data_IF_877839249014
#
_entry.id   IF_877839249014
#
_cell.length_a   1.000
_cell.length_b   1.000
_cell.length_c   1.000
_cell.angle_alpha   90.00
_cell.angle_beta   90.00
_cell.angle_gamma   90.00
#
_symmetry.space_group_name_H-M   'P 1'
#
loop_
_entity.id
_entity.type
_entity.pdbx_description
1 polymer ?
#
# COMPACT_ATOMS: atom_id res chain seq x y z
N UNK A 1 -16.95 15.39 56.21
CA UNK A 1 -16.74 14.06 55.41
C UNK A 1 -17.64 13.77 53.84
N UNK A 2 -17.32 14.79 52.86
CA UNK A 2 -17.85 14.18 51.72
C UNK A 2 -16.74 14.36 50.39
N UNK A 3 -16.65 12.82 50.05
CA UNK A 3 -15.97 12.46 49.33
C UNK A 3 -15.87 12.88 47.84
N UNK A 4 -14.57 13.70 47.45
CA UNK A 4 -14.37 14.05 46.19
C UNK A 4 -14.74 12.57 45.06
N UNK A 5 -15.53 12.94 44.37
CA UNK A 5 -16.33 11.77 43.15
C UNK A 5 -14.83 12.53 41.86
N UNK A 6 -13.51 11.84 41.56
CA UNK A 6 -12.72 11.81 40.91
C UNK A 6 -13.20 11.44 39.56
N UNK A 7 -13.62 12.42 38.55
CA UNK A 7 -13.76 12.35 37.23
C UNK A 7 -12.97 11.45 36.42
N UNK A 8 -12.31 9.96 36.88
CA UNK A 8 -11.43 9.47 35.55
C UNK A 8 -11.86 9.74 34.33
N UNK A 9 -11.91 10.78 33.18
CA UNK A 9 -11.74 10.30 32.04
C UNK A 9 -11.22 9.57 31.49
N UNK A 10 -11.72 7.82 31.03
CA UNK A 10 -11.50 6.99 30.27
C UNK A 10 -11.24 7.95 28.86
N UNK A 11 -9.87 8.34 28.77
CA UNK A 11 -9.43 8.19 27.26
C UNK A 11 -9.34 6.88 26.99
N UNK A 12 -10.31 5.96 26.85
CA UNK A 12 -10.12 4.97 25.81
C UNK A 12 -9.12 5.51 25.11
N UNK A 13 -7.99 5.20 24.39
CA UNK A 13 -6.70 5.35 23.78
C UNK A 13 -7.48 4.42 22.68
N UNK A 14 -7.76 5.27 21.41
CA UNK A 14 -7.97 4.75 19.95
C UNK A 14 -6.88 3.93 19.59
N UNK A 15 -7.03 2.82 19.72
CA UNK A 15 -6.40 1.68 19.38
C UNK A 15 -6.40 2.06 18.08
N UNK A 16 -5.56 3.05 17.23
CA UNK A 16 -5.21 2.77 15.90
C UNK A 16 -5.19 1.47 15.42
N UNK A 17 -5.63 0.60 14.66
CA UNK A 17 -4.95 -0.36 14.05
C UNK A 17 -3.95 -0.24 13.18
N UNK A 18 -2.56 -0.03 14.23
CA UNK A 18 -1.52 -0.34 12.86
C UNK A 18 -1.41 -1.85 12.38
N UNK A 19 -2.11 -1.64 11.20
CA UNK A 19 -2.04 -2.66 10.30
C UNK A 19 -0.82 -3.56 10.62
N UNK A 20 -0.23 -3.94 11.55
CA UNK A 20 1.19 -4.49 11.25
C UNK A 20 1.46 -6.30 10.51
N UNK A 21 1.79 -6.53 9.70
CA UNK A 21 1.94 -7.87 8.99
C UNK A 21 3.39 -8.56 8.84
N UNK A 22 3.29 -9.95 9.03
CA UNK A 22 5.09 -10.23 8.68
C UNK A 22 4.72 -11.50 7.59
N UNK A 23 5.51 -11.48 6.94
CA UNK A 23 5.82 -12.58 6.43
C UNK A 23 7.76 -12.94 6.52
N UNK A 24 7.81 -14.22 5.87
CA UNK A 24 9.04 -14.68 5.73
C UNK A 24 9.48 -14.63 4.79
N UNK A 25 10.43 -14.43 3.82
CA UNK A 25 10.51 -14.44 2.83
C UNK A 25 12.15 -15.23 2.02
N UNK A 26 11.64 -16.09 1.67
CA UNK A 26 13.10 -17.30 1.35
C UNK A 26 13.64 -17.82 0.25
N UNK A 27 14.92 -16.92 -0.01
CA UNK A 27 15.57 -16.69 -1.14
C UNK A 27 16.88 -17.32 -0.83
N UNK A 28 17.16 -18.67 -0.59
CA UNK A 28 18.27 -19.21 0.01
C UNK A 28 18.30 -19.92 -1.17
N UNK A 29 17.13 -20.14 -2.16
CA UNK A 29 17.56 -21.46 -3.32
C UNK A 29 16.44 -20.60 -4.97
N UNK A 30 17.34 -19.34 -5.06
CA UNK A 30 17.19 -18.89 -6.31
C UNK A 30 17.95 -19.63 -7.32
N UNK A 31 17.70 -19.55 -9.01
CA UNK A 31 17.83 -19.64 -10.00
C UNK A 31 19.54 -19.83 -10.04
N UNK A 32 20.45 -20.36 -10.70
CA UNK A 32 21.58 -20.62 -10.75
C UNK A 32 22.23 -21.12 -9.11
N UNK A 33 21.40 -21.86 -8.18
CA UNK A 33 21.73 -22.26 -7.27
C UNK A 33 22.62 -20.43 -6.29
N UNK A 34 21.73 -19.57 -6.75
CA UNK A 34 22.17 -18.27 -5.62
C UNK A 34 21.37 -18.19 -4.74
N UNK A 35 22.16 -18.21 -3.28
CA UNK A 35 21.64 -18.15 -2.15
C UNK A 35 21.63 -16.97 -1.83
N UNK A 36 20.82 -15.53 -1.99
CA UNK A 36 19.92 -14.42 -2.04
C UNK A 36 19.58 -14.12 -0.35
N UNK A 37 19.43 -15.20 0.47
CA UNK A 37 19.11 -15.04 1.62
C UNK A 37 17.66 -15.62 2.23
N UNK A 38 17.32 -15.37 3.56
CA UNK A 38 15.88 -15.57 4.19
C UNK A 38 16.08 -14.27 4.84
N UNK A 39 14.83 -13.85 4.87
CA UNK A 39 14.55 -12.54 5.15
C UNK A 39 13.18 -12.44 5.91
N UNK A 40 12.83 -12.16 6.93
CA UNK A 40 11.71 -11.33 7.57
C UNK A 40 11.80 -9.94 6.73
N UNK A 41 10.04 -9.61 6.12
CA UNK A 41 9.41 -8.74 5.76
C UNK A 41 8.26 -8.40 7.30
N UNK A 42 8.49 -7.14 7.32
CA UNK A 42 7.30 -6.22 8.43
C UNK A 42 6.98 -5.75 7.60
N UNK A 43 4.97 -5.09 7.31
CA UNK A 43 5.09 -4.13 6.77
C UNK A 43 3.52 -3.51 8.02
N UNK A 44 3.88 -2.09 8.10
CA UNK A 44 2.70 -1.49 9.37
C UNK A 44 2.31 -0.38 8.93
N UNK A 45 1.20 -0.30 8.51
CA UNK A 45 0.15 0.81 7.98
C UNK A 45 0.06 2.02 8.83
N UNK A 46 0.26 3.10 8.81
CA UNK A 46 0.14 3.81 9.97
C UNK A 46 -1.38 4.67 9.32
N UNK A 47 -2.20 4.87 9.39
CA UNK A 47 -3.31 5.95 9.27
C UNK A 47 -2.51 7.58 9.77
N UNK A 48 -2.85 8.53 8.21
CA UNK A 48 -3.04 10.05 8.48
C UNK A 48 -4.23 10.31 9.79
N UNK A 49 -3.78 11.62 10.51
CA UNK A 49 -4.28 11.81 11.72
C UNK A 49 -5.00 12.79 11.66
N UNK A 50 -5.38 13.37 9.94
CA UNK A 50 -5.86 14.51 9.76
C UNK A 50 -6.41 14.60 7.90
N UNK A 51 -7.81 15.23 8.78
CA UNK A 51 -8.69 15.17 6.93
C UNK A 51 -7.68 15.07 5.44
N UNK A 52 -8.17 14.79 4.66
CA UNK A 52 -7.45 14.53 3.41
C UNK A 52 -8.41 15.58 2.69
N UNK A 53 -7.87 16.64 2.21
CA UNK A 53 -8.77 16.78 0.65
C UNK A 53 -7.93 16.69 -0.53
N UNK A 54 -8.80 16.67 -1.27
CA UNK A 54 -8.35 16.44 -2.83
C UNK A 54 -9.68 17.06 -3.89
N UNK A 55 -8.92 17.23 -5.16
CA UNK A 55 -9.54 17.28 -6.32
C UNK A 55 -9.69 16.66 -7.39
N UNK A 56 -10.88 16.84 -8.30
CA UNK A 56 -10.53 15.57 -9.40
C UNK A 56 -9.30 16.05 -10.31
N UNK A 57 -8.95 14.74 -10.67
CA UNK A 57 -8.02 14.54 -12.14
C UNK A 57 -8.77 13.71 -13.27
N UNK A 58 -8.50 14.50 -14.22
CA UNK A 58 -8.79 14.06 -15.35
C UNK A 58 -7.87 12.85 -16.66
N UNK A 59 -8.30 11.79 -17.04
CA UNK A 59 -7.53 11.45 -17.81
C UNK A 59 -8.29 10.19 -18.76
N UNK A 60 -7.71 10.04 -20.14
CA UNK A 60 -8.34 9.16 -20.66
C UNK A 60 -8.14 7.76 -21.20
N UNK A 61 -9.05 7.43 -21.28
CA UNK A 61 -8.95 5.68 -21.49
C UNK A 61 -9.41 5.39 -22.81
N UNK A 62 -8.74 4.52 -23.48
CA UNK A 62 -9.10 3.96 -24.66
C UNK A 62 -9.15 2.23 -24.60
N UNK A 63 -10.61 1.64 -24.58
CA UNK A 63 -11.09 0.87 -24.92
C UNK A 63 -11.69 0.22 -26.05
N UNK A 64 -11.17 -0.48 -26.64
CA UNK A 64 -11.96 -0.87 -28.07
C UNK A 64 -12.43 -0.26 -29.54
N UNK A 65 -11.41 0.70 -29.61
CA UNK A 65 -11.53 2.10 -30.17
C UNK A 65 -12.19 3.05 -29.88
N UNK A 66 -13.11 2.80 -28.83
CA UNK A 66 -13.99 4.27 -27.55
C UNK A 66 -13.00 4.93 -26.97
N UNK A 67 -13.09 6.01 -27.07
CA UNK A 67 -11.89 6.99 -25.70
C UNK A 67 -13.61 7.43 -24.69
N UNK A 68 -12.47 6.63 -23.40
CA UNK A 68 -13.55 7.05 -22.78
C UNK A 68 -12.78 8.35 -21.18
N UNK A 69 -13.63 9.02 -20.71
CA UNK A 69 -13.02 9.75 -19.91
C UNK A 69 -12.72 8.61 -18.41
N UNK A 70 -11.88 9.00 -17.39
CA UNK A 70 -11.79 8.66 -15.96
C UNK A 70 -11.75 9.50 -15.89
N UNK A 71 -12.31 9.90 -14.41
CA UNK A 71 -11.91 10.93 -13.04
C UNK A 71 -11.70 10.08 -11.74
N UNK A 72 -10.67 10.86 -11.43
CA UNK A 72 -10.53 9.92 -10.14
C UNK A 72 -10.18 11.25 -8.72
N UNK A 73 -10.93 10.81 -7.81
CA UNK A 73 -10.32 11.24 -6.82
C UNK A 73 -8.87 10.65 -6.29
N UNK A 74 -7.72 11.47 -5.48
CA UNK A 74 -6.99 10.69 -4.96
C UNK A 74 -7.04 11.47 -3.64
N UNK A 75 -7.05 10.60 -2.47
CA UNK A 75 -6.72 11.18 -1.29
C UNK A 75 -5.15 10.63 -0.31
N UNK A 76 -4.66 11.41 0.24
CA UNK A 76 -3.60 10.80 0.81
C UNK A 76 -4.10 10.10 2.35
N UNK A 77 -3.96 8.61 2.76
CA UNK A 77 -4.60 8.08 3.30
C UNK A 77 -3.44 7.34 4.92
N UNK A 78 -2.00 7.69 4.62
CA UNK A 78 -1.73 7.54 5.09
C UNK A 78 -0.05 7.13 4.96
N UNK A 79 0.82 6.51 6.11
CA UNK A 79 2.39 6.11 5.69
C UNK A 79 2.11 4.51 5.81
N UNK A 80 3.12 3.58 4.60
CA UNK A 80 3.10 2.30 5.33
C UNK A 80 4.69 2.37 4.83
N UNK A 81 4.96 1.52 6.58
CA UNK A 81 6.43 1.39 6.95
C UNK A 81 6.83 -0.16 7.01
N UNK A 82 7.63 -0.28 5.51
CA UNK A 82 8.19 -1.53 5.35
C UNK A 82 9.73 -1.75 6.16
N UNK A 83 9.75 -3.27 6.63
CA UNK A 83 11.31 -3.12 7.42
C UNK A 83 11.77 -4.66 7.07
N UNK A 84 12.43 -5.15 5.83
CA UNK A 84 12.94 -6.21 5.41
C UNK A 84 13.78 -6.15 6.48
N UNK A 85 14.37 -7.39 6.93
CA UNK A 85 15.44 -7.74 7.52
C UNK A 85 16.01 -9.19 7.59
N UNK A 86 17.32 -9.29 7.09
CA UNK A 86 17.91 -10.47 7.04
C UNK A 86 18.13 -11.21 8.04
N UNK A 87 17.43 -12.57 8.61
CA UNK A 87 17.67 -13.31 9.36
C UNK A 87 18.90 -14.04 10.06
N UNK A 88 19.69 -13.81 9.11
CA UNK A 88 21.50 -14.67 9.30
C UNK A 88 22.19 -13.89 9.77
N UNK A 89 22.23 -12.21 8.87
CA UNK A 89 23.15 -11.23 9.08
C UNK A 89 22.71 -10.08 10.16
N UNK A 90 21.75 -9.70 10.51
CA UNK A 90 20.73 -8.71 10.77
C UNK A 90 20.57 -7.70 10.08
N UNK A 91 21.33 -7.51 8.98
CA UNK A 91 21.00 -6.29 7.78
C UNK A 91 19.62 -6.06 7.93
N UNK A 92 19.73 -4.89 7.83
CA UNK A 92 17.90 -4.70 7.76
C UNK A 92 17.72 -3.28 6.89
N UNK A 93 16.48 -3.16 6.21
CA UNK A 93 15.97 -1.91 5.02
C UNK A 93 15.07 -1.52 5.80
N UNK A 94 14.54 -0.23 6.34
CA UNK A 94 13.04 0.75 6.34
C UNK A 94 13.19 1.65 5.25
N UNK A 95 11.38 1.52 4.80
CA UNK A 95 11.06 2.06 4.05
C UNK A 95 9.67 2.71 4.24
N UNK A 96 9.56 3.82 4.08
CA UNK A 96 8.27 4.42 4.55
C UNK A 96 7.74 5.18 3.02
N UNK A 97 6.41 5.05 3.04
CA UNK A 97 5.90 5.73 1.47
C UNK A 97 4.44 6.03 2.10
N UNK A 98 4.20 6.74 1.42
CA UNK A 98 2.79 7.62 0.97
C UNK A 98 1.78 6.54 1.17
N UNK A 99 0.90 6.41 1.49
CA UNK A 99 -0.32 5.33 0.86
C UNK A 99 -1.43 5.84 0.28
N UNK A 100 -2.11 6.27 -0.62
CA UNK A 100 -3.08 7.25 -1.89
C UNK A 100 -4.04 5.89 -1.82
N UNK A 101 -5.36 6.50 -1.39
CA UNK A 101 -6.46 5.61 -1.70
C UNK A 101 -7.32 6.57 -2.50
N UNK A 102 -7.94 5.67 -3.37
CA UNK A 102 -8.86 6.26 -4.85
C UNK A 102 -10.10 5.76 -5.23
N UNK A 103 -10.71 6.80 -5.73
CA UNK A 103 -12.32 6.75 -5.67
C UNK A 103 -11.99 6.92 -7.85
N UNK A 104 -12.60 6.35 -8.51
CA UNK A 104 -12.67 6.40 -9.57
C UNK A 104 -14.44 6.65 -10.53
N UNK A 105 -14.56 7.26 -11.68
CA UNK A 105 -15.55 7.01 -12.44
C UNK A 105 -14.75 7.02 -13.59
N UNK A 106 -15.68 6.11 -14.58
CA UNK A 106 -15.23 6.10 -16.10
C UNK A 106 -16.98 6.63 -16.41
N UNK A 107 -17.07 8.08 -16.91
CA UNK A 107 -17.96 7.98 -18.45
C UNK A 107 -18.27 7.01 -19.24
N UNK A 108 -19.29 6.90 -19.83
CA UNK A 108 -19.87 6.71 -20.87
C UNK A 108 -19.37 7.23 -22.59
N UNK A 109 -18.73 7.98 -21.80
CA UNK A 109 -18.35 9.35 -23.16
C UNK A 109 -17.33 9.94 -22.78
N UNK A 110 -16.60 10.77 -24.12
CA UNK A 110 -15.27 11.42 -23.81
C UNK A 110 -15.28 12.42 -22.97
N UNK A 111 -16.40 12.73 -21.78
CA UNK A 111 -16.46 14.03 -21.39
C UNK A 111 -16.69 13.50 -19.83
N UNK A 112 -15.92 14.24 -19.18
CA UNK A 112 -14.98 13.57 -18.06
C UNK A 112 -16.31 14.62 -16.42
N UNK A 113 -16.73 13.04 -15.69
CA UNK A 113 -17.44 13.75 -14.41
C UNK A 113 -16.89 14.73 -14.16
N UNK A 114 -17.26 16.09 -13.70
CA UNK A 114 -17.15 17.12 -12.50
C UNK A 114 -17.56 17.68 -11.59
N UNK A 115 -18.84 16.88 -11.44
CA UNK A 115 -19.75 16.89 -10.24
C UNK A 115 -19.07 16.31 -8.87
N UNK A 116 -19.11 17.10 -7.84
CA UNK A 116 -18.02 16.15 -6.78
C UNK A 116 -18.86 15.16 -5.82
N UNK A 117 -20.20 16.04 -5.82
CA UNK A 117 -21.18 14.63 -5.30
C UNK A 117 -21.43 13.72 -6.17
N UNK A 118 -21.10 13.23 -7.14
CA UNK A 118 -21.40 12.20 -7.44
C UNK A 118 -19.79 10.86 -7.16
N UNK A 119 -19.01 11.86 -6.44
CA UNK A 119 -17.69 10.89 -5.28
C UNK A 119 -18.50 10.71 -3.68
N UNK A 120 -18.89 11.90 -3.48
CA UNK A 120 -19.39 11.79 -2.25
C UNK A 120 -20.23 10.66 -1.42
N UNK A 121 -20.43 10.68 -0.17
CA UNK A 121 -21.33 9.37 0.84
C UNK A 121 -20.09 7.98 0.72
N UNK A 122 -21.16 7.29 1.55
CA UNK A 122 -19.98 5.49 1.59
C UNK A 122 -19.89 5.22 0.43
N UNK A 123 -18.59 5.07 0.01
CA UNK A 123 -17.76 4.12 -0.54
C UNK A 123 -16.74 3.13 -0.57
N UNK A 124 -16.64 2.49 -1.47
CA UNK A 124 -15.17 1.95 -1.59
C UNK A 124 -14.07 2.80 -2.26
N UNK A 125 -12.84 2.54 -1.52
CA UNK A 125 -11.67 3.40 -1.65
C UNK A 125 -10.66 2.05 -2.06
N UNK A 126 -10.02 2.45 -3.45
CA UNK A 126 -8.91 1.45 -3.39
C UNK A 126 -7.45 2.08 -2.98
N UNK A 127 -6.55 1.18 -1.74
CA UNK A 127 -5.30 1.72 -1.87
C UNK A 127 -4.01 0.95 -2.57
N UNK A 128 -3.11 1.55 -3.34
CA UNK A 128 -2.18 1.25 -3.69
C UNK A 128 -1.08 1.31 -2.64
N UNK A 129 -0.47 -0.09 -2.20
CA UNK A 129 0.60 -0.21 -1.32
C UNK A 129 1.83 -0.82 -2.07
N UNK A 130 2.27 -0.30 -3.60
CA UNK A 130 3.46 -0.89 -3.72
C UNK A 130 4.72 -0.39 -3.62
N UNK A 131 5.60 -1.14 -3.13
CA UNK A 131 7.27 -0.05 -3.17
C UNK A 131 7.52 0.28 -4.65
N UNK A 132 7.36 1.38 -5.03
CA UNK A 132 8.30 1.34 -5.85
C UNK A 132 9.65 1.79 -5.86
N UNK A 133 10.64 0.93 -6.39
CA UNK A 133 11.87 0.59 -6.22
C UNK A 133 12.48 -0.48 -5.88
N UNK A 134 13.21 -1.23 -6.30
CA UNK A 134 14.10 -2.22 -5.96
C UNK A 134 15.24 -1.90 -4.42
N UNK A 135 15.06 -2.95 -4.18
CA UNK A 135 16.03 -2.95 -2.88
C UNK A 135 16.95 -3.95 -2.93
N UNK A 136 18.30 -3.02 -2.85
CA UNK A 136 19.28 -4.07 -2.87
C UNK A 136 19.59 -4.75 -1.78
N UNK A 137 19.83 -5.67 -1.69
CA UNK A 137 20.19 -6.77 -0.80
C UNK A 137 21.69 -7.09 -0.85
N UNK A 138 21.88 -7.04 0.44
CA UNK A 138 23.35 -7.30 1.15
C UNK A 138 24.31 -9.02 0.73
N UNK A 139 24.20 -9.20 -0.65
CA UNK A 139 24.24 -10.90 -1.22
C UNK A 139 25.59 -10.47 -1.96
N UNK A 140 25.95 -11.41 -2.63
CA UNK A 140 26.90 -10.92 -3.62
C UNK A 140 26.31 -11.94 -4.34
N UNK A 141 26.37 -11.11 -6.08
CA UNK A 141 25.79 -11.38 -6.95
C UNK A 141 26.32 -12.68 -7.76
N UNK A 142 25.59 -13.73 -8.12
CA UNK A 142 26.24 -14.86 -9.44
C UNK A 142 26.52 -14.15 -10.44
N UNK A 143 27.57 -14.93 -11.08
CA UNK A 143 28.12 -15.16 -12.18
C UNK A 143 28.98 -13.68 -12.21
N UNK A 144 28.83 -12.92 -13.09
CA UNK A 144 29.39 -11.78 -13.67
C UNK A 144 28.70 -10.64 -13.15
N UNK A 145 27.86 -10.61 -12.73
CA UNK A 145 26.85 -9.96 -12.01
C UNK A 145 27.43 -8.85 -11.15
N UNK A 146 26.48 -7.65 -11.32
CA UNK A 146 27.23 -6.36 -10.23
C UNK A 146 26.28 -6.59 -8.69
N UNK A 147 24.79 -6.77 -9.06
CA UNK A 147 24.36 -6.42 -7.47
C UNK A 147 22.92 -7.79 -7.50
N UNK A 148 22.54 -7.74 -6.18
CA UNK A 148 21.09 -8.55 -6.45
C UNK A 148 19.98 -7.61 -6.01
N UNK A 149 18.99 -7.79 -6.54
CA UNK A 149 17.94 -6.69 -5.59
C UNK A 149 16.39 -7.57 -5.53
N UNK A 150 15.68 -6.72 -4.80
CA UNK A 150 14.52 -7.87 -4.83
C UNK A 150 13.27 -6.10 -4.92
N UNK A 151 12.35 -6.65 -5.56
CA UNK A 151 10.97 -5.79 -5.92
C UNK A 151 10.08 -6.62 -5.38
N UNK A 152 9.27 -5.39 -4.30
CA UNK A 152 8.12 -5.88 -3.10
C UNK A 152 7.03 -5.46 -3.62
N UNK A 153 6.00 -5.91 -3.52
CA UNK A 153 4.38 -5.95 -3.58
C UNK A 153 3.62 -6.42 -2.41
N UNK A 154 3.61 -5.74 -1.48
CA UNK A 154 2.97 -5.97 -0.25
C UNK A 154 1.39 -5.72 -0.72
N UNK A 155 0.30 -6.86 -0.37
CA UNK A 155 -0.40 -6.65 -0.88
C UNK A 155 -0.57 -6.83 -2.46
N UNK A 156 -0.76 -8.09 -2.86
CA UNK A 156 -0.63 -8.15 -4.30
C UNK A 156 -2.17 -7.35 -4.76
N UNK A 157 -2.03 -6.15 -5.75
CA UNK A 157 -2.92 -5.41 -5.71
C UNK A 157 -3.22 -4.09 -4.98
N UNK A 158 -4.32 -4.42 -4.09
CA UNK A 158 -4.91 -3.00 -3.48
C UNK A 158 -5.39 -3.72 -2.16
N UNK A 159 -5.17 -2.67 -1.46
CA UNK A 159 -6.05 -2.78 0.05
C UNK A 159 -7.30 -2.09 -0.19
N UNK A 160 -8.83 -3.03 0.04
CA UNK A 160 -10.17 -2.07 -0.34
C UNK A 160 -10.82 -1.39 1.10
N UNK A 161 -10.84 -0.28 0.54
CA UNK A 161 -11.76 0.57 2.17
C UNK A 161 -12.97 1.00 1.91
N UNK A 162 -13.56 0.72 3.04
CA UNK A 162 -14.68 1.57 2.97
C UNK A 162 -14.86 2.75 3.39
N UNK A 163 -15.20 3.93 3.06
CA UNK A 163 -14.83 5.15 3.85
C UNK A 163 -16.19 5.76 3.17
N UNK A 164 -16.38 6.89 3.60
CA UNK A 164 -17.45 7.91 3.90
C UNK A 164 -16.60 8.97 3.39
N UNK A 165 -17.03 9.68 2.16
CA UNK A 165 -15.85 10.83 1.90
C UNK A 165 -17.36 12.22 1.47
N UNK A 166 -16.82 12.78 1.78
CA UNK A 166 -17.77 14.62 2.08
C UNK A 166 -17.14 15.57 0.73
N UNK A 167 -18.18 16.59 0.42
CA UNK A 167 -17.82 17.86 -0.24
C UNK A 167 -17.67 18.55 0.86
N UNK A 168 -16.59 19.50 0.71
CA UNK A 168 -16.51 20.50 1.49
C UNK A 168 -16.00 21.95 0.62
N UNK A 169 -17.00 22.69 0.16
CA UNK A 169 -16.92 23.67 -0.88
C UNK A 169 -16.48 23.32 -2.14
N UNK A 170 -15.14 23.68 -2.87
CA UNK A 170 -14.73 23.01 -4.14
C UNK A 170 -13.95 21.51 -3.85
N UNK A 171 -13.89 21.30 -2.72
CA UNK A 171 -13.02 19.98 -2.54
C UNK A 171 -13.72 18.72 -2.37
N UNK A 172 -13.28 17.35 -2.24
CA UNK A 172 -13.67 16.42 -2.06
C UNK A 172 -12.95 16.15 -0.43
N UNK A 173 -13.67 15.92 0.58
CA UNK A 173 -13.08 15.60 1.72
C UNK A 173 -13.00 14.37 2.34
N UNK A 174 -12.14 13.65 2.99
CA UNK A 174 -11.84 12.29 3.67
C UNK A 174 -11.18 12.37 4.93
N UNK A 175 -11.68 11.56 6.00
CA UNK A 175 -10.89 11.56 7.18
C UNK A 175 -10.20 10.38 7.31
N UNK A 176 -8.78 10.25 7.32
CA UNK A 176 -8.44 8.85 7.04
C UNK A 176 -8.14 7.75 8.71
N UNK A 177 -8.56 8.82 9.60
CA UNK A 177 -8.34 8.32 11.27
C UNK A 177 -8.99 7.25 11.20
N UNK A 178 -10.39 7.08 10.56
CA UNK A 178 -11.68 6.14 10.71
C UNK A 178 -11.40 5.32 9.55
N UNK A 179 -10.44 5.13 8.46
CA UNK A 179 -10.03 4.48 7.55
C UNK A 179 -8.93 3.43 8.15
N UNK A 180 -9.05 2.47 7.65
CA UNK A 180 -7.48 1.49 8.25
C UNK A 180 -8.13 0.71 9.73
N UNK A 181 -9.31 1.14 10.00
CA UNK A 181 -10.41 0.44 11.44
C UNK A 181 -10.25 -1.15 10.83
N UNK A 182 -10.81 -1.92 11.54
CA UNK A 182 -11.21 -3.56 11.27
C UNK A 182 -12.71 -3.70 10.51
N UNK A 183 -13.61 -2.20 10.76
CA UNK A 183 -14.79 -2.21 9.86
C UNK A 183 -14.43 -1.80 8.48
N UNK A 184 -13.37 -0.87 8.34
CA UNK A 184 -13.14 -0.33 7.04
C UNK A 184 -12.54 -0.99 6.14
N UNK A 185 -11.79 -1.95 6.82
CA UNK A 185 -11.57 -3.16 5.70
C UNK A 185 -11.95 -4.00 5.13
N UNK A 186 -12.55 -3.61 3.93
CA UNK A 186 -13.36 -5.08 3.42
C UNK A 186 -13.10 -6.66 3.93
N UNK A 187 -13.51 -7.62 3.42
CA UNK A 187 -13.19 -9.51 3.63
C UNK A 187 -12.56 -9.22 2.18
N UNK A 188 -12.82 -8.89 1.50
CA UNK A 188 -12.28 -8.93 -0.15
C UNK A 188 -10.05 -9.10 0.10
N UNK A 189 -9.64 -8.29 1.09
CA UNK A 189 -8.39 -8.09 1.38
C UNK A 189 -7.99 -9.44 1.99
N UNK A 190 -8.86 -10.15 2.84
CA UNK A 190 -8.39 -11.40 2.83
C UNK A 190 -7.75 -12.26 2.01
N UNK A 191 -8.08 -12.46 0.95
CA UNK A 191 -7.65 -13.44 -0.16
C UNK A 191 -6.30 -12.40 -1.13
N UNK A 192 -6.08 -11.00 -0.82
CA UNK A 192 -4.74 -10.05 -1.10
C UNK A 192 -3.75 -10.13 0.05
N UNK A 193 -4.02 -10.90 0.91
CA UNK A 193 -3.03 -10.91 1.98
C UNK A 193 -2.01 -11.97 1.80
N UNK A 194 -1.36 -11.26 0.80
CA UNK A 194 0.02 -11.64 0.22
C UNK A 194 0.80 -10.55 -0.45
N UNK A 195 2.22 -11.36 -0.60
CA UNK A 195 3.59 -10.28 -0.60
C UNK A 195 3.85 -10.73 -2.45
N UNK A 196 3.36 -10.44 -3.45
CA UNK A 196 4.15 -10.75 -4.67
C UNK A 196 5.82 -10.58 -4.22
N UNK A 197 6.95 -11.05 -4.90
CA UNK A 197 7.84 -10.77 -5.03
C UNK A 197 8.63 -11.15 -6.48
N UNK A 198 9.88 -10.35 -6.91
CA UNK A 198 10.46 -10.53 -7.68
C UNK A 198 12.30 -9.85 -7.34
N UNK A 199 13.21 -11.54 -7.18
CA UNK A 199 14.47 -11.28 -7.07
C UNK A 199 14.83 -10.90 -8.75
N UNK A 200 16.37 -10.81 -8.31
CA UNK A 200 16.95 -10.20 -9.90
C UNK A 200 18.09 -10.13 -9.47
N UNK A 201 19.30 -10.39 -10.37
CA UNK A 201 20.47 -9.82 -10.08
C UNK A 201 20.88 -8.86 -11.47
N UNK A 202 21.71 -7.79 -11.40
CA UNK A 202 21.58 -6.88 -12.38
C UNK A 202 23.28 -6.45 -12.89
N UNK A 203 23.11 -5.97 -14.15
CA UNK A 203 24.22 -5.54 -14.59
C UNK A 203 24.47 -4.59 -15.86
N UNK A 204 24.67 -3.34 -15.72
CA UNK A 204 24.34 -2.50 -16.28
C UNK A 204 22.96 -2.44 -16.48
N UNK A 205 22.55 -2.47 -17.81
CA UNK A 205 21.13 -2.33 -18.12
C UNK A 205 20.61 -3.54 -18.21
N UNK A 206 21.18 -4.62 -17.95
CA UNK A 206 21.01 -6.19 -17.72
C UNK A 206 20.48 -6.25 -16.59
N UNK A 207 18.86 -7.49 -16.95
CA UNK A 207 18.94 -7.73 -15.38
C UNK A 207 18.52 -9.70 -15.87
N UNK A 208 18.97 -10.26 -14.85
CA UNK A 208 18.90 -11.40 -14.95
C UNK A 208 17.64 -12.01 -13.22
N UNK A 209 16.53 -12.50 -13.81
CA UNK A 209 15.28 -13.00 -12.68
C UNK A 209 15.76 -14.23 -12.23
N UNK A 210 15.99 -14.03 -10.95
CA UNK A 210 16.59 -15.13 -10.24
C UNK A 210 15.76 -15.91 -9.41
N UNK A 211 14.10 -14.88 -8.85
CA UNK A 211 13.12 -16.12 -8.80
C UNK A 211 11.83 -15.17 -8.89
N UNK A 212 10.48 -15.73 -8.97
CA UNK A 212 9.09 -14.60 -8.58
C UNK A 212 8.49 -15.44 -8.09
N UNK A 213 7.55 -15.23 -7.11
CA UNK A 213 6.81 -15.53 -6.15
C UNK A 213 5.61 -14.69 -5.53
N UNK A 214 4.97 -15.19 -4.31
CA UNK A 214 3.92 -15.03 -3.67
C UNK A 214 3.85 -15.38 -2.43
N UNK A 215 3.86 -14.62 -1.13
CA UNK A 215 3.82 -15.36 -0.06
C UNK A 215 2.73 -15.00 0.85
N UNK A 216 2.07 -16.07 1.58
CA UNK A 216 0.54 -14.96 2.26
C UNK A 216 1.36 -14.65 3.59
N UNK A 217 0.69 -13.51 4.24
CA UNK A 217 1.19 -13.16 5.25
C UNK A 217 0.61 -13.87 6.59
#
# INVERSE_FOLDING_TARGET
>A
MKTMLSLALLLTSISSFAFEQKATLDFTNTYANTNAGLYEMTVNLSAKKTVSETTLSFSTHRDDNDLFCVTTANFEVGEMNFKLADKNTGWTKNITKKVFASITHQSDDETCETNLEKFAGSTNLYASLSLEGAIALPVKAPFDYTSVGVWLSPFNGYLYLNANVEVKGTKLSLDPSELLTSRSILSTNVDNKAVGYFVYASKEATTLSLAVGQVKF
#
